data_IF_315052804414
#
_entry.id   IF_315052804414
#
_cell.length_a   1.000
_cell.length_b   1.000
_cell.length_c   1.000
_cell.angle_alpha   90.00
_cell.angle_beta   90.00
_cell.angle_gamma   90.00
#
_symmetry.space_group_name_H-M   'P 1'
#
loop_
_entity.id
_entity.type
_entity.pdbx_description
1 polymer ?
#
# COMPACT_ATOMS: atom_id res chain seq x y z
N UNK A 1 -8.51 -3.31 6.47
CA UNK A 1 -9.62 -3.98 6.28
C UNK A 1 -9.66 -5.67 7.53
N UNK A 2 -8.73 -6.17 7.68
CA UNK A 2 -8.51 -7.86 8.55
C UNK A 2 -8.92 -7.45 10.04
N UNK A 3 -8.39 -6.11 10.35
CA UNK A 3 -7.82 -5.73 11.39
C UNK A 3 -9.26 -5.00 12.09
N UNK A 4 -9.85 -4.34 11.53
CA UNK A 4 -11.07 -3.59 11.21
C UNK A 4 -12.30 -5.15 11.48
N UNK A 5 -12.40 -5.94 10.87
CA UNK A 5 -13.24 -6.88 11.06
C UNK A 5 -13.46 -7.92 12.24
N UNK A 6 -12.00 -7.95 12.65
CA UNK A 6 -11.46 -9.08 13.76
C UNK A 6 -11.95 -8.24 14.81
N UNK A 7 -11.54 -6.86 15.15
CA UNK A 7 -12.24 -5.86 15.88
C UNK A 7 -13.91 -5.88 16.57
N UNK A 8 -14.50 -5.84 14.85
CA UNK A 8 -15.71 -5.43 15.00
C UNK A 8 -16.62 -6.98 15.30
N UNK A 9 -15.91 -7.82 14.76
CA UNK A 9 -16.55 -9.15 14.91
C UNK A 9 -16.26 -10.09 16.57
N UNK A 10 -14.96 -8.93 17.34
CA UNK A 10 -14.63 -9.70 18.60
C UNK A 10 -13.84 -10.98 18.80
N UNK A 11 -13.24 -11.50 17.37
CA UNK A 11 -12.57 -12.53 17.55
C UNK A 11 -11.74 -12.86 18.24
N UNK A 12 -11.01 -11.16 18.65
CA UNK A 12 -9.98 -11.10 19.33
C UNK A 12 -10.14 -10.39 20.98
N UNK A 13 -9.25 -10.69 22.18
CA UNK A 13 -9.52 -9.61 23.17
C UNK A 13 -8.78 -8.31 22.56
N UNK A 14 -7.73 -8.23 21.89
CA UNK A 14 -7.05 -7.14 21.28
C UNK A 14 -6.66 -7.58 19.96
N UNK A 15 -6.49 -6.33 18.89
CA UNK A 15 -6.09 -6.63 17.51
C UNK A 15 -4.86 -5.05 17.35
N UNK A 16 -3.92 -5.74 16.67
CA UNK A 16 -2.71 -5.01 16.84
C UNK A 16 -1.99 -5.30 16.10
N UNK A 17 -1.40 -3.82 14.84
CA UNK A 17 -0.89 -4.13 13.23
C UNK A 17 0.14 -2.92 13.55
N UNK A 18 1.48 -3.25 12.96
CA UNK A 18 2.73 -2.42 12.55
C UNK A 18 2.89 -2.78 11.27
N UNK A 19 3.57 -2.17 10.81
CA UNK A 19 4.40 -2.00 9.21
C UNK A 19 5.49 -2.03 9.30
N UNK A 20 6.24 -3.45 8.50
CA UNK A 20 7.70 -3.93 8.37
C UNK A 20 8.07 -3.14 7.16
N UNK A 21 8.75 -2.09 7.52
CA UNK A 21 9.75 -1.65 6.31
C UNK A 21 10.72 -2.52 5.47
N UNK A 22 11.09 -2.19 4.46
CA UNK A 22 12.08 -3.25 3.89
C UNK A 22 13.55 -3.29 5.01
N UNK A 23 13.86 -2.01 5.56
CA UNK A 23 14.92 -1.91 6.74
C UNK A 23 14.02 -2.03 7.49
N UNK A 24 14.29 -3.21 8.64
CA UNK A 24 13.82 -3.19 9.90
C UNK A 24 14.02 -2.54 11.00
N UNK A 25 13.04 -1.94 11.26
CA UNK A 25 13.24 -0.69 12.40
C UNK A 25 12.42 -1.53 13.54
N UNK A 26 13.14 -2.15 14.58
CA UNK A 26 12.79 -2.72 15.72
C UNK A 26 11.52 -2.22 16.56
N UNK A 27 12.33 -0.46 16.69
CA UNK A 27 11.93 0.59 17.63
C UNK A 27 10.62 0.77 17.33
N UNK A 28 10.39 1.47 15.83
CA UNK A 28 9.11 1.44 14.88
C UNK A 28 8.16 0.37 15.40
N UNK A 29 8.13 -0.80 15.04
CA UNK A 29 7.43 -2.03 14.61
C UNK A 29 6.50 -1.77 16.35
N UNK A 30 7.75 -2.11 17.08
CA UNK A 30 7.46 -1.98 19.42
C UNK A 30 6.69 -0.47 19.37
N UNK A 31 6.85 0.60 18.90
CA UNK A 31 6.22 1.33 18.98
C UNK A 31 4.99 1.68 18.36
N UNK A 32 4.45 1.10 17.63
CA UNK A 32 3.14 0.77 16.79
C UNK A 32 2.27 0.06 17.62
N UNK A 33 2.93 -0.77 17.97
CA UNK A 33 2.21 -2.14 18.75
C UNK A 33 1.85 -1.23 19.96
N UNK A 34 3.14 -0.88 20.80
CA UNK A 34 2.31 0.08 21.81
C UNK A 34 1.32 1.21 22.11
N UNK A 35 1.24 2.00 21.07
CA UNK A 35 0.43 2.68 20.91
C UNK A 35 -1.04 2.22 21.03
N UNK A 36 -1.15 0.97 20.02
CA UNK A 36 -2.67 0.50 19.76
C UNK A 36 -2.89 -0.09 21.18
N UNK A 37 -1.82 -0.30 22.45
CA UNK A 37 -2.31 -1.69 23.22
C UNK A 37 -2.18 -0.10 24.48
N UNK A 38 -2.14 0.99 24.13
CA UNK A 38 -2.38 2.21 25.21
C UNK A 38 -1.36 2.18 26.21
N UNK A 39 -0.02 1.88 26.05
CA UNK A 39 1.85 2.29 26.64
C UNK A 39 2.17 2.85 26.46
N UNK A 40 3.39 3.33 26.97
CA UNK A 40 4.51 3.93 26.67
C UNK A 40 5.65 3.03 27.40
N UNK A 41 6.85 2.74 26.25
CA UNK A 41 8.16 2.63 26.70
C UNK A 41 9.15 3.74 27.64
N UNK A 42 9.35 2.50 28.36
CA UNK A 42 10.21 3.41 29.45
C UNK A 42 12.43 3.23 28.80
N UNK A 43 12.02 2.09 28.13
CA UNK A 43 13.22 1.37 28.07
C UNK A 43 14.19 2.12 26.83
N UNK A 44 15.00 2.14 27.32
CA UNK A 44 15.80 2.65 25.53
C UNK A 44 16.33 1.60 24.30
N UNK A 45 16.64 0.52 25.63
CA UNK A 45 17.36 -0.41 24.46
C UNK A 45 16.03 -1.43 23.37
N UNK A 46 16.19 -1.63 22.66
CA UNK A 46 15.08 -2.62 21.56
C UNK A 46 15.03 -3.86 22.44
N UNK A 47 16.11 -4.41 23.48
CA UNK A 47 15.99 -5.25 23.69
C UNK A 47 15.23 -5.54 24.85
N UNK A 48 15.28 -4.41 25.78
CA UNK A 48 14.02 -4.19 27.07
C UNK A 48 12.72 -3.40 26.65
N UNK A 49 12.68 -2.94 25.24
CA UNK A 49 11.47 -2.77 24.93
C UNK A 49 10.57 -3.95 24.48
N UNK A 50 11.83 -4.81 23.47
CA UNK A 50 11.18 -6.19 23.04
C UNK A 50 10.50 -6.88 24.74
N UNK A 51 11.22 -7.00 26.25
CA UNK A 51 10.70 -7.78 27.06
C UNK A 51 9.36 -7.19 27.82
N UNK A 52 9.13 -5.84 27.54
CA UNK A 52 8.12 -5.15 27.88
C UNK A 52 6.82 -5.40 27.19
N UNK A 53 7.02 -5.32 25.54
CA UNK A 53 6.04 -5.45 24.89
C UNK A 53 5.93 -6.65 24.45
N UNK A 54 6.48 -8.02 25.00
CA UNK A 54 6.41 -9.68 24.95
C UNK A 54 5.25 -9.54 26.59
N UNK A 55 5.64 -8.55 27.45
CA UNK A 55 4.86 -8.73 28.62
C UNK A 55 3.01 -8.50 28.31
N UNK A 56 3.26 -7.42 27.70
CA UNK A 56 2.22 -6.83 27.58
C UNK A 56 1.36 -7.86 26.36
N UNK A 57 1.61 -8.32 25.65
CA UNK A 57 0.93 -8.91 24.39
C UNK A 57 0.64 -10.28 25.28
N UNK A 58 0.99 -10.88 25.97
CA UNK A 58 0.71 -12.17 27.36
C UNK A 58 -0.20 -11.94 28.08
N UNK A 59 -0.60 -10.44 28.63
CA UNK A 59 -1.69 -10.28 29.41
C UNK A 59 -3.30 -10.58 28.59
N UNK A 60 -2.86 -10.44 27.14
CA UNK A 60 -4.23 -10.83 26.93
C UNK A 60 -4.30 -12.20 26.65
N UNK A 61 -5.83 -13.14 26.94
CA UNK A 61 -6.09 -14.35 26.28
C UNK A 61 -6.17 -14.74 24.96
N UNK A 62 -6.69 -13.69 24.00
CA UNK A 62 -6.25 -14.01 22.96
C UNK A 62 -6.12 -12.39 22.05
N UNK A 63 -5.24 -12.91 21.49
CA UNK A 63 -4.51 -11.48 20.41
C UNK A 63 -4.04 -11.81 19.19
N UNK A 64 -4.21 -10.70 17.90
CA UNK A 64 -3.39 -11.15 16.88
C UNK A 64 -3.06 -9.62 16.60
N UNK A 65 -1.50 -10.22 16.60
CA UNK A 65 -0.76 -9.33 16.18
C UNK A 65 -0.15 -9.50 14.31
N UNK A 66 -0.63 -8.00 13.50
CA UNK A 66 -0.41 -8.04 12.52
C UNK A 66 0.91 -7.09 11.76
N UNK A 67 1.75 -7.85 11.19
CA UNK A 67 2.65 -7.42 10.33
C UNK A 67 3.26 -7.18 9.04
N UNK A 68 2.57 -6.01 8.58
CA UNK A 68 1.99 -5.39 7.28
C UNK A 68 3.06 -5.11 6.59
N UNK A 69 3.26 -5.87 5.55
CA UNK A 69 4.52 -5.12 4.73
C UNK A 69 5.45 -6.34 4.61
N UNK A 70 5.37 -7.64 5.33
CA UNK A 70 7.32 -8.21 5.57
C UNK A 70 8.18 -8.41 4.41
N UNK A 71 9.04 -7.80 4.18
CA UNK A 71 10.34 -8.12 2.79
C UNK A 71 11.11 -9.56 3.31
N UNK A 72 11.68 -9.29 4.90
CA UNK A 72 12.12 -10.95 4.63
C UNK A 72 12.33 -11.66 5.64
N UNK A 73 12.72 -12.23 6.30
CA UNK A 73 12.88 -13.32 7.39
C UNK A 73 13.44 -12.55 8.54
N UNK A 74 12.75 -11.77 9.95
CA UNK A 74 13.14 -11.51 11.23
C UNK A 74 12.89 -12.30 12.17
N UNK A 75 13.74 -12.20 13.51
CA UNK A 75 13.12 -13.13 14.59
C UNK A 75 12.23 -12.19 15.51
N UNK A 76 10.83 -12.55 15.61
CA UNK A 76 10.03 -12.66 16.50
C UNK A 76 10.44 -11.77 18.16
N UNK A 77 11.06 -12.59 18.63
CA UNK A 77 11.62 -12.73 19.98
C UNK A 77 11.99 -11.30 20.00
N UNK A 78 13.04 -10.88 18.97
CA UNK A 78 13.57 -9.51 18.95
C UNK A 78 12.77 -8.61 18.90
N UNK A 79 11.73 -8.10 18.39
CA UNK A 79 10.79 -7.59 18.72
C UNK A 79 9.59 -7.73 19.77
N UNK A 80 9.58 -8.86 20.27
CA UNK A 80 8.91 -8.87 21.90
C UNK A 80 7.83 -9.49 21.40
N UNK A 81 7.30 -10.23 19.98
CA UNK A 81 5.93 -10.85 19.54
C UNK A 81 6.19 -12.75 19.98
N UNK A 82 5.29 -12.57 21.15
CA UNK A 82 5.52 -14.10 21.67
C UNK A 82 4.91 -15.13 20.40
N UNK A 83 5.26 -15.79 20.61
CA UNK A 83 4.32 -17.27 19.63
C UNK A 83 4.44 -18.81 19.85
N UNK A 84 3.68 -19.43 19.64
CA UNK A 84 3.95 -21.24 19.79
C UNK A 84 3.56 -21.08 21.02
N UNK A 85 4.09 -22.10 22.02
CA UNK A 85 4.02 -22.33 23.67
C UNK A 85 4.14 -21.43 24.47
N UNK A 86 5.10 -20.21 23.94
CA UNK A 86 5.11 -18.80 24.69
C UNK A 86 3.91 -18.22 24.64
N UNK A 87 3.17 -18.16 23.89
CA UNK A 87 1.62 -17.97 23.61
C UNK A 87 0.54 -18.04 22.89
N UNK A 88 0.09 -19.24 23.32
CA UNK A 88 -1.15 -20.47 22.18
C UNK A 88 -1.78 -19.57 21.81
N UNK A 89 -2.26 -18.19 22.50
CA UNK A 89 -3.45 -17.37 22.31
C UNK A 89 -3.08 -16.50 21.56
N UNK A 90 -1.83 -15.77 21.04
CA UNK A 90 -1.51 -15.03 19.99
C UNK A 90 -0.89 -15.54 18.89
N UNK A 91 -2.09 -15.03 17.55
CA UNK A 91 -2.23 -15.50 16.24
C UNK A 91 -1.41 -14.08 15.68
N UNK A 92 -0.46 -14.63 14.90
CA UNK A 92 0.15 -13.50 13.87
C UNK A 92 0.02 -13.59 12.24
N UNK A 93 -0.23 -12.93 11.76
CA UNK A 93 -0.69 -12.37 10.19
C UNK A 93 0.41 -12.05 9.80
N UNK A 94 1.30 -12.10 8.92
CA UNK A 94 1.80 -11.44 8.08
C UNK A 94 1.47 -11.15 6.70
N UNK A 95 1.82 -10.18 5.97
CA UNK A 95 1.34 -9.73 4.60
C UNK A 95 2.63 -9.23 3.87
N UNK A 96 3.35 -10.69 3.30
CA UNK A 96 4.69 -10.45 2.39
C UNK A 96 4.33 -10.14 1.12
N UNK A 97 5.52 -10.07 -0.09
CA UNK A 97 5.25 -9.79 -1.25
C UNK A 97 6.08 -10.72 -1.84
N UNK A 98 6.61 -11.84 -1.27
CA UNK A 98 7.01 -13.03 -1.96
C UNK A 98 6.74 -13.75 -1.21
N UNK A 99 6.06 -15.18 -1.28
CA UNK A 99 5.35 -16.62 -0.79
C UNK A 99 7.15 -16.78 0.06
N UNK A 100 7.72 -17.33 -0.50
CA UNK A 100 9.34 -17.60 0.38
C UNK A 100 9.56 -16.80 1.86
N UNK A 101 8.94 -15.46 1.75
CA UNK A 101 8.82 -14.72 3.39
C UNK A 101 7.94 -15.31 4.00
N UNK A 102 6.99 -16.24 3.80
CA UNK A 102 5.76 -16.65 4.71
C UNK A 102 6.29 -17.87 5.38
N UNK A 103 7.07 -18.29 3.94
CA UNK A 103 7.84 -19.82 4.51
C UNK A 103 8.99 -19.73 5.17
N UNK A 104 10.19 -18.41 5.48
CA UNK A 104 11.04 -17.90 6.22
C UNK A 104 10.74 -17.97 7.21
N UNK A 105 9.15 -17.01 7.97
CA UNK A 105 9.02 -16.74 8.72
C UNK A 105 8.38 -18.05 9.77
N UNK A 106 8.22 -19.28 8.87
CA UNK A 106 7.48 -20.34 9.62
C UNK A 106 5.92 -20.42 9.36
N UNK A 107 5.53 -19.42 8.09
CA UNK A 107 3.58 -19.51 8.46
C UNK A 107 3.20 -20.80 8.35
N UNK A 108 2.57 -20.84 9.23
CA UNK A 108 1.45 -22.80 9.35
C UNK A 108 0.28 -22.14 7.98
N UNK A 109 0.05 -21.11 7.36
CA UNK A 109 -1.35 -21.40 6.52
C UNK A 109 -0.68 -20.28 5.94
N UNK A 110 -0.68 -20.66 4.22
CA UNK A 110 -0.93 -19.33 3.36
C UNK A 110 -2.28 -19.05 2.96
N UNK A 111 -2.43 -17.71 2.57
CA UNK A 111 -3.66 -17.46 1.49
C UNK A 111 -3.21 -16.72 0.65
N UNK A 112 -2.96 -17.29 -0.79
CA UNK A 112 -2.21 -16.45 -1.76
C UNK A 112 -3.46 -15.49 -2.46
N UNK A 113 -2.85 -14.03 -2.27
CA UNK A 113 -4.44 -13.09 -2.62
C UNK A 113 -4.01 -13.40 -4.01
N UNK A 114 -5.07 -13.58 -4.85
CA UNK A 114 -5.02 -13.43 -6.43
C UNK A 114 -5.76 -12.16 -7.12
N UNK A 115 -5.27 -12.02 -8.54
CA UNK A 115 -5.92 -11.16 -9.19
C UNK A 115 -7.32 -11.47 -9.18
N UNK A 116 -7.76 -10.12 -9.68
CA UNK A 116 -9.21 -10.12 -9.64
C UNK A 116 -9.70 -10.84 -10.86
N UNK A 117 -10.79 -11.68 -11.08
CA UNK A 117 -11.42 -12.42 -12.08
C UNK A 117 -11.83 -11.39 -12.69
N UNK A 118 -12.29 -11.80 -14.06
CA UNK A 118 -12.44 -10.71 -15.20
C UNK A 118 -13.38 -9.79 -15.14
N UNK A 119 -14.29 -10.20 -14.69
CA UNK A 119 -16.02 -9.56 -14.07
C UNK A 119 -15.84 -8.51 -13.04
N UNK A 120 -14.93 -9.25 -12.15
CA UNK A 120 -14.79 -7.89 -11.04
C UNK A 120 -13.71 -6.88 -11.44
N UNK A 121 -12.66 -7.36 -12.24
CA UNK A 121 -11.88 -6.31 -12.42
C UNK A 121 -12.24 -5.32 -13.71
N UNK A 122 -13.24 -5.69 -14.42
CA UNK A 122 -14.54 -4.68 -15.39
C UNK A 122 -15.25 -3.53 -14.32
N UNK A 123 -15.98 -4.53 -13.32
CA UNK A 123 -17.03 -3.90 -12.29
C UNK A 123 -15.72 -2.81 -11.77
N UNK A 124 -15.22 -3.01 -11.30
CA UNK A 124 -13.79 -2.09 -10.29
C UNK A 124 -13.90 -0.56 -11.14
N UNK A 125 -12.89 -1.12 -12.73
CA UNK A 125 -12.54 -0.88 -13.77
C UNK A 125 -13.89 0.85 -13.59
N UNK A 126 -15.06 -0.05 -14.26
CA UNK A 126 -15.97 0.61 -14.85
C UNK A 126 -16.48 2.22 -13.84
N UNK A 127 -16.34 1.21 -12.28
CA UNK A 127 -17.16 2.14 -11.44
C UNK A 127 -15.70 3.36 -10.89
N UNK A 128 -14.48 3.19 -10.94
CA UNK A 128 -13.48 4.49 -10.60
C UNK A 128 -13.09 4.94 -12.16
N UNK A 129 -13.59 4.54 -13.38
CA UNK A 129 -13.60 4.94 -14.49
C UNK A 129 -14.85 6.20 -14.52
N UNK A 130 -15.72 6.01 -13.54
CA UNK A 130 -17.21 6.67 -13.61
C UNK A 130 -17.65 5.58 -15.25
N UNK A 131 -17.96 4.73 -15.78
CA UNK A 131 -18.56 4.46 -16.84
C UNK A 131 -19.35 4.24 -16.70
N UNK A 132 -20.89 4.31 -17.08
CA UNK A 132 -21.98 3.99 -16.98
C UNK A 132 -22.79 2.72 -17.23
N UNK A 133 -23.46 2.02 -16.97
CA UNK A 133 -24.01 0.19 -17.16
C UNK A 133 -24.21 0.28 -18.18
N UNK A 134 -25.11 1.10 -18.92
CA UNK A 134 -25.82 0.93 -20.12
C UNK A 134 -24.74 1.82 -21.42
N UNK A 135 -23.29 1.78 -20.86
CA UNK A 135 -22.46 2.42 -21.93
C UNK A 135 -22.10 1.63 -23.03
N UNK A 136 -22.01 2.02 -24.29
CA UNK A 136 -22.07 1.30 -25.54
C UNK A 136 -20.94 2.28 -26.46
N UNK A 137 -20.74 3.05 -26.22
CA UNK A 137 -19.51 4.13 -26.92
C UNK A 137 -18.04 3.38 -26.58
N UNK A 138 -17.49 3.02 -27.51
CA UNK A 138 -15.94 2.54 -27.81
C UNK A 138 -15.88 1.36 -26.75
N UNK A 139 -16.59 0.38 -26.26
CA UNK A 139 -17.14 -0.05 -25.22
C UNK A 139 -15.55 -1.42 -24.91
N UNK A 140 -15.54 -1.77 -26.35
CA UNK A 140 -14.14 -2.62 -26.46
C UNK A 140 -13.06 -2.03 -26.09
N UNK A 141 -13.05 -0.63 -26.58
CA UNK A 141 -11.22 -0.08 -26.13
C UNK A 141 -11.43 0.07 -25.03
N UNK A 142 -12.04 0.33 -24.18
CA UNK A 142 -12.55 0.30 -22.80
C UNK A 142 -12.21 -0.94 -21.85
N UNK A 143 -13.06 -2.18 -22.42
CA UNK A 143 -12.67 -3.39 -21.60
C UNK A 143 -11.59 -3.65 -22.15
N UNK A 144 -10.60 -3.59 -23.32
CA UNK A 144 -9.09 -3.69 -23.57
C UNK A 144 -8.69 -3.30 -22.66
N UNK A 145 -8.51 -1.80 -22.47
CA UNK A 145 -8.11 -1.08 -21.51
C UNK A 145 -7.96 -1.98 -20.09
N UNK A 146 -9.18 -2.22 -19.94
CA UNK A 146 -9.16 -2.68 -18.35
C UNK A 146 -8.21 -4.24 -18.53
N UNK A 147 -8.40 -5.07 -19.34
CA UNK A 147 -7.74 -5.97 -19.92
C UNK A 147 -6.07 -6.36 -19.09
N UNK A 148 -5.97 -5.05 -20.27
CA UNK A 148 -4.28 -5.18 -19.98
C UNK A 148 -3.64 -4.66 -18.63
N UNK A 149 -4.60 -4.35 -17.96
CA UNK A 149 -4.42 -3.92 -16.36
C UNK A 149 -4.02 -5.31 -15.90
N UNK A 150 -4.64 -6.41 -16.11
CA UNK A 150 -3.62 -7.71 -15.59
C UNK A 150 -4.63 -8.34 -14.31
N UNK A 151 -5.69 -7.56 -14.15
CA UNK A 151 -6.86 -8.08 -13.22
C UNK A 151 -6.10 -7.33 -11.97
N UNK A 152 -5.08 -6.49 -11.93
CA UNK A 152 -4.28 -5.74 -10.52
C UNK A 152 -5.21 -4.85 -10.20
N UNK A 153 -5.79 -4.85 -8.84
CA UNK A 153 -6.83 -3.63 -8.19
C UNK A 153 -5.82 -2.27 -8.48
N UNK A 154 -4.53 -2.32 -7.78
CA UNK A 154 -3.88 -0.85 -8.21
C UNK A 154 -3.68 -0.48 -9.91
N UNK A 155 -3.13 -1.36 -10.41
CA UNK A 155 -3.65 -0.77 -11.85
C UNK A 155 -4.68 -0.35 -12.61
N UNK A 156 -6.00 -1.22 -12.14
CA UNK A 156 -7.25 -0.72 -12.53
C UNK A 156 -7.55 0.20 -12.61
N UNK A 157 -7.31 0.83 -10.75
CA UNK A 157 -8.16 1.78 -10.43
C UNK A 157 -6.71 3.11 -10.64
N UNK A 158 -5.88 2.76 -10.70
CA UNK A 158 -4.95 3.97 -11.60
C UNK A 158 -5.29 4.46 -12.71
N UNK A 159 -5.41 3.31 -13.70
CA UNK A 159 -6.01 3.66 -15.16
C UNK A 159 -7.24 4.16 -15.57
N UNK A 160 -8.40 3.76 -14.37
CA UNK A 160 -9.33 4.21 -14.47
C UNK A 160 -9.78 5.71 -14.39
N UNK A 161 -9.29 5.70 -13.20
CA UNK A 161 -8.94 7.23 -12.61
C UNK A 161 -8.67 8.43 -13.93
N UNK A 162 -7.29 8.04 -14.36
CA UNK A 162 -6.32 8.97 -15.35
C UNK A 162 -7.42 8.99 -16.44
N UNK A 163 -8.55 7.84 -16.53
CA UNK A 163 -9.24 8.14 -17.80
C UNK A 163 -10.57 8.81 -17.92
N UNK A 164 -10.71 8.74 -16.38
CA UNK A 164 -12.46 9.58 -16.22
C UNK A 164 -12.43 10.75 -16.77
N UNK A 165 -13.44 10.69 -17.82
CA UNK A 165 -14.12 11.74 -18.38
C UNK A 165 -13.36 12.33 -19.60
N UNK A 166 -12.32 11.41 -20.10
CA UNK A 166 -11.71 11.21 -21.28
C UNK A 166 -12.41 11.30 -22.67
N UNK A 167 -11.92 11.42 -23.83
CA UNK A 167 -12.73 10.94 -25.17
C UNK A 167 -12.08 9.76 -25.78
N UNK A 168 -12.53 9.23 -26.25
CA UNK A 168 -11.93 8.19 -27.35
C UNK A 168 -10.66 7.85 -27.92
N UNK A 169 -9.96 9.05 -27.83
CA UNK A 169 -8.69 9.21 -28.76
C UNK A 169 -7.76 8.80 -26.96
N UNK A 170 -8.00 9.72 -26.21
CA UNK A 170 -7.32 8.94 -25.36
C UNK A 170 -7.40 8.15 -24.60
N UNK A 171 -8.52 7.34 -24.70
CA UNK A 171 -8.64 5.62 -24.68
C UNK A 171 -7.75 4.69 -25.68
N UNK A 172 -7.89 4.95 -26.45
CA UNK A 172 -7.02 4.68 -27.79
C UNK A 172 -5.46 4.76 -28.07
N UNK A 173 -5.00 5.69 -27.05
CA UNK A 173 -3.25 6.39 -27.03
C UNK A 173 -3.05 5.39 -25.79
N UNK A 174 -4.14 5.62 -25.01
CA UNK A 174 -3.84 4.51 -23.66
C UNK A 174 -3.50 3.29 -23.88
N UNK A 175 -4.15 2.46 -24.72
CA UNK A 175 -4.15 0.71 -25.11
C UNK A 175 -3.37 1.02 -25.61
N UNK A 176 -2.68 1.78 -26.36
CA UNK A 176 -1.40 1.88 -27.35
C UNK A 176 -0.79 1.81 -26.22
N UNK A 177 -0.19 2.69 -25.57
CA UNK A 177 1.07 2.68 -24.37
C UNK A 177 0.78 1.27 -23.76
N UNK A 178 -0.10 1.12 -23.20
CA UNK A 178 -0.16 -0.47 -22.22
C UNK A 178 0.89 -1.44 -22.92
N UNK A 179 0.24 -2.18 -24.11
CA UNK A 179 0.54 -2.83 -25.60
C UNK A 179 1.57 -2.71 -25.78
N UNK A 180 2.28 -1.77 -25.93
CA UNK A 180 3.58 -1.58 -26.58
C UNK A 180 4.93 -2.02 -25.90
N UNK A 181 4.72 -3.84 -25.32
CA UNK A 181 6.03 -3.88 -23.93
C UNK A 181 6.15 -5.35 -24.27
N UNK A 182 5.82 -6.08 -24.84
CA UNK A 182 6.47 -7.44 -25.32
C UNK A 182 7.82 -7.46 -25.42
N UNK A 183 8.46 -6.85 -24.29
CA UNK A 183 10.12 -7.19 -24.26
C UNK A 183 11.11 -6.50 -22.74
N UNK A 184 11.34 -7.60 -22.37
CA UNK A 184 12.21 -7.38 -21.30
C UNK A 184 12.46 -7.30 -19.87
N UNK A 185 12.50 -8.25 -19.36
CA UNK A 185 13.48 -8.64 -17.79
C UNK A 185 12.91 -7.74 -16.26
N UNK A 186 11.49 -7.93 -16.56
CA UNK A 186 10.96 -7.32 -15.04
C UNK A 186 9.69 -8.54 -14.71
N UNK A 187 9.45 -8.92 -13.40
CA UNK A 187 8.33 -9.71 -13.46
C UNK A 187 7.18 -9.54 -14.10
N UNK A 188 6.37 -9.97 -14.87
CA UNK A 188 5.66 -9.26 -15.38
C UNK A 188 4.31 -8.33 -14.71
N UNK A 189 3.71 -8.54 -13.33
CA UNK A 189 3.20 -7.89 -12.55
C UNK A 189 3.86 -6.61 -12.24
N UNK A 190 5.01 -6.53 -12.09
CA UNK A 190 5.57 -4.83 -11.48
C UNK A 190 5.68 -4.25 -12.86
N UNK A 191 6.03 -4.65 -13.90
CA UNK A 191 5.80 -4.30 -15.41
C UNK A 191 4.30 -3.28 -15.76
N UNK A 192 3.11 -4.46 -15.60
CA UNK A 192 2.15 -3.58 -15.38
C UNK A 192 1.52 -2.65 -15.13
N UNK A 193 2.33 -3.11 -13.20
CA UNK A 193 1.97 -1.69 -12.25
C UNK A 193 2.49 -0.77 -12.49
N UNK A 194 4.13 -0.69 -12.87
CA UNK A 194 4.60 0.48 -13.40
C UNK A 194 4.11 1.12 -14.49
N UNK A 195 3.74 0.47 -15.76
CA UNK A 195 3.41 1.05 -16.58
C UNK A 195 1.86 2.10 -16.60
N UNK A 196 1.37 1.40 -15.51
CA UNK A 196 -0.48 1.94 -15.26
C UNK A 196 0.09 2.99 -14.16
N UNK A 197 1.20 3.24 -13.35
CA UNK A 197 1.52 4.10 -12.73
C UNK A 197 1.76 5.42 -13.44
N UNK A 198 3.36 4.88 -14.82
CA UNK A 198 3.74 5.83 -15.74
C UNK A 198 2.58 6.62 -16.52
N UNK A 199 1.10 5.92 -16.72
CA UNK A 199 0.37 6.43 -17.76
C UNK A 199 -0.15 7.19 -17.08
N UNK A 200 -0.76 6.83 -15.79
CA UNK A 200 -1.68 7.94 -14.92
C UNK A 200 -0.83 9.46 -14.76
N UNK A 201 0.41 8.74 -14.19
CA UNK A 201 1.56 10.19 -14.09
C UNK A 201 1.42 11.17 -15.41
N UNK A 202 0.96 10.11 -16.71
CA UNK A 202 1.16 11.08 -17.82
C UNK A 202 0.21 11.76 -18.08
N UNK A 203 -0.93 11.18 -17.54
CA UNK A 203 -2.52 11.77 -17.70
C UNK A 203 -2.59 12.92 -16.26
N UNK A 204 -1.94 13.07 -15.79
CA UNK A 204 -2.00 14.34 -14.59
C UNK A 204 -1.71 15.71 -15.30
N UNK A 205 -3.06 16.87 -14.65
CA UNK A 205 -3.81 17.49 -15.58
C UNK A 205 -2.90 18.85 -15.97
N UNK A 206 -1.43 18.92 -14.82
CA UNK A 206 -0.46 20.00 -15.41
C UNK A 206 1.19 19.69 -14.87
N UNK A 207 2.09 20.48 -15.46
CA UNK A 207 3.39 20.22 -14.97
C UNK A 207 3.75 20.20 -13.36
N UNK A 208 3.06 20.81 -13.19
CA UNK A 208 3.14 21.48 -10.94
C UNK A 208 2.53 20.11 -10.36
N UNK A 209 1.58 19.34 -10.97
CA UNK A 209 0.76 18.23 -10.12
C UNK A 209 1.79 17.28 -10.46
N UNK A 210 2.84 17.28 -11.73
CA UNK A 210 3.43 15.97 -12.27
C UNK A 210 4.88 16.28 -11.08
N UNK A 211 5.20 17.39 -10.84
CA UNK A 211 6.60 17.71 -9.99
C UNK A 211 6.24 17.56 -8.62
N UNK A 212 5.26 18.18 -8.23
CA UNK A 212 4.68 17.56 -6.69
C UNK A 212 4.52 16.06 -6.72
N UNK A 213 3.87 15.32 -7.36
CA UNK A 213 4.29 13.99 -7.44
C UNK A 213 5.58 13.53 -7.31
N UNK A 214 6.54 13.76 -8.06
CA UNK A 214 7.84 13.35 -7.72
C UNK A 214 8.97 14.12 -6.58
N UNK A 215 8.42 15.13 -6.15
CA UNK A 215 9.27 15.95 -4.72
C UNK A 215 8.64 14.21 -3.32
N UNK A 216 7.51 13.59 -3.99
CA UNK A 216 7.16 12.82 -3.15
C UNK A 216 8.55 11.45 -2.81
N UNK A 217 9.28 11.39 -3.96
CA UNK A 217 10.68 10.92 -4.17
C UNK A 217 11.30 10.58 -3.22
N UNK A 218 11.63 12.16 -2.40
CA UNK A 218 12.65 12.40 -1.78
C UNK A 218 12.67 11.90 -0.20
N UNK A 219 11.33 11.57 -0.06
CA UNK A 219 10.90 10.80 1.38
C UNK A 219 11.75 8.92 1.28
N UNK A 220 11.66 8.84 2.49
CA UNK A 220 12.15 7.21 3.11
C UNK A 220 10.76 6.38 2.46
N UNK A 221 10.32 5.31 2.59
CA UNK A 221 9.45 4.30 2.42
C UNK A 221 8.91 4.30 3.53
N UNK A 222 7.20 4.04 3.32
CA UNK A 222 6.41 4.55 4.29
C UNK A 222 6.46 5.87 5.55
N UNK A 223 7.29 6.86 4.52
CA UNK A 223 6.92 7.76 5.88
C UNK A 223 5.41 8.96 5.61
N UNK A 224 5.29 9.35 6.87
CA UNK A 224 4.21 10.15 6.73
C UNK A 224 4.65 11.80 6.17
N UNK A 225 4.77 11.73 5.06
CA UNK A 225 4.91 12.90 4.49
C UNK A 225 4.09 14.20 5.10
N UNK A 226 4.78 15.50 5.67
CA UNK A 226 3.50 16.60 6.27
C UNK A 226 3.66 16.81 4.73
N UNK A 227 2.21 17.49 4.61
CA UNK A 227 1.64 18.73 3.22
C UNK A 227 2.21 19.56 3.44
N UNK A 228 2.91 20.28 4.66
CA UNK A 228 3.63 21.46 4.71
C UNK A 228 5.40 21.44 4.47
N UNK A 229 6.03 19.86 4.20
CA UNK A 229 7.12 19.89 3.59
C UNK A 229 7.03 19.88 1.98
N UNK A 230 5.90 19.55 1.33
CA UNK A 230 5.99 19.73 0.25
C UNK A 230 5.29 20.74 -0.01
N UNK A 231 4.31 21.41 0.26
CA UNK A 231 4.44 22.95 -0.04
C UNK A 231 5.24 23.74 0.27
N UNK A 232 6.47 23.71 0.97
CA UNK A 232 7.35 24.15 1.08
C UNK A 232 8.55 23.95 0.37
N UNK A 233 8.79 22.63 -0.05
CA UNK A 233 9.87 22.30 -0.93
C UNK A 233 9.32 22.43 -2.31
N UNK A 234 7.94 22.60 -3.07
CA UNK A 234 7.45 22.85 -3.56
C UNK A 234 7.67 24.48 -3.89
N UNK A 235 7.37 25.47 -2.98
CA UNK A 235 7.67 26.72 -3.28
C UNK A 235 8.65 27.38 -3.29
N UNK A 236 9.92 26.61 -2.47
CA UNK A 236 11.14 26.71 -2.96
C UNK A 236 11.98 26.90 -4.26
N UNK A 237 11.38 25.18 -4.49
CA UNK A 237 11.48 24.94 -6.13
C UNK A 237 10.82 25.98 -7.34
N UNK A 238 9.94 26.77 -6.72
CA UNK A 238 9.78 27.70 -7.67
C UNK A 238 8.28 26.68 -8.70
N UNK A 239 8.02 25.33 -7.62
CA UNK A 239 6.85 24.64 -8.82
C UNK A 239 5.70 25.34 -9.18
N UNK A 240 5.16 25.96 -8.06
CA UNK A 240 3.84 26.47 -8.13
C UNK A 240 3.99 27.87 -9.13
N UNK A 241 3.39 28.15 -10.92
CA UNK A 241 3.29 29.25 -11.23
C UNK A 241 2.15 30.29 -10.77
N UNK A 242 2.96 31.41 -10.94
CA UNK A 242 2.35 32.74 -10.28
C UNK A 242 1.82 32.49 -9.02
N UNK A 243 1.98 32.00 -7.86
CA UNK A 243 2.37 31.82 -6.23
C UNK A 243 3.65 33.14 -6.08
N UNK A 244 2.97 33.58 -4.93
CA UNK A 244 4.07 34.40 -4.14
C UNK A 244 4.22 34.54 -2.98
N UNK A 245 3.63 33.90 -1.91
CA UNK A 245 3.38 33.14 -1.27
C UNK A 245 3.65 31.66 -0.68
N UNK A 246 4.13 31.05 0.79
CA UNK A 246 3.97 29.75 1.18
C UNK A 246 2.26 29.77 1.47
N UNK A 247 1.47 30.43 2.10
CA UNK A 247 0.37 30.52 2.61
C UNK A 247 -0.59 30.58 0.94
N UNK A 248 -0.47 31.10 -0.14
CA UNK A 248 -0.55 30.64 -1.50
C UNK A 248 -0.57 29.50 -1.90
N UNK A 249 0.51 29.00 -1.87
CA UNK A 249 1.24 27.57 -2.25
C UNK A 249 0.11 26.44 -1.70
N UNK A 250 -0.39 27.14 -0.27
CA UNK A 250 -1.04 25.91 0.09
C UNK A 250 -2.47 25.55 0.21
N UNK A 251 -3.19 26.78 -0.44
CA UNK A 251 -4.54 27.38 -0.91
C UNK A 251 -5.22 26.58 -1.67
#
# INVERSE_FOLDING_TARGET
QVAKNAKEEKLFDDVVMATVSQNLDARKIQGEIADLLGFKFEQESDSGRADVLRGHLKQKARILVILDDVWKRFELNDIGIPFGEDHKGCKILVTPRNEEVCNDMGAQKNFPVQILHKEEAWNLFKEMAGIPEDETNFRSTKMAVANECGGLPIALVTVARALKGKGKSSWGSALEALRESIGKNVREVEDKVFKSLELSFNFLKSKEAQRCFLLCSLYSEDYDIPIEDLVRYGYGQKLFEGIKSVGEARA
#
